data_IF_293858732048
#
_entry.id   IF_293858732048
#
_cell.length_a   1.000
_cell.length_b   1.000
_cell.length_c   1.000
_cell.angle_alpha   90.00
_cell.angle_beta   90.00
_cell.angle_gamma   90.00
#
_symmetry.space_group_name_H-M   'P 1'
#
loop_
_entity.id
_entity.type
_entity.pdbx_description
1 polymer ?
#
# COMPACT_ATOMS: atom_id res chain seq x y z
N UNK A 1 4.80 4.51 -19.57
CA UNK A 1 6.19 4.16 -18.74
C UNK A 1 6.03 2.57 -18.21
N UNK A 2 6.82 1.57 -18.50
CA UNK A 2 7.04 0.22 -17.49
C UNK A 2 8.29 0.61 -16.32
N UNK A 3 7.97 -0.58 -15.58
CA UNK A 3 9.16 -0.64 -14.47
C UNK A 3 10.31 -1.20 -15.01
N UNK A 4 11.73 -0.59 -15.25
CA UNK A 4 12.87 -1.45 -15.61
C UNK A 4 13.11 -2.04 -15.12
N UNK A 5 14.43 -3.31 -15.13
CA UNK A 5 14.70 -4.02 -14.25
C UNK A 5 15.28 -3.66 -13.00
N UNK A 6 16.14 -2.25 -12.97
CA UNK A 6 16.43 -1.63 -11.96
C UNK A 6 15.47 -1.34 -11.09
N UNK A 7 14.58 -0.97 -11.44
CA UNK A 7 13.02 -0.64 -10.69
C UNK A 7 12.29 -1.71 -10.27
N UNK A 8 12.53 -2.98 -11.42
CA UNK A 8 12.10 -4.32 -10.27
C UNK A 8 12.79 -4.86 -9.68
N UNK A 9 14.63 -4.93 -9.20
CA UNK A 9 14.96 -5.41 -8.72
C UNK A 9 14.98 -4.69 -7.01
N UNK A 10 15.12 -3.10 -7.07
CA UNK A 10 14.81 -2.51 -6.18
C UNK A 10 13.46 -2.67 -5.35
N UNK A 11 12.00 -2.72 -6.11
CA UNK A 11 11.20 -3.27 -5.45
C UNK A 11 10.81 -4.57 -4.82
N UNK A 12 11.68 -5.27 -5.35
CA UNK A 12 12.13 -6.59 -4.94
C UNK A 12 12.83 -6.65 -3.72
N UNK A 13 13.82 -5.73 -3.56
CA UNK A 13 14.90 -5.77 -2.57
C UNK A 13 14.05 -5.29 -1.05
N UNK A 14 13.55 -4.16 -1.81
CA UNK A 14 12.84 -3.31 -0.50
C UNK A 14 11.73 -3.85 0.16
N UNK A 15 11.05 -4.83 -0.50
CA UNK A 15 9.72 -6.13 -0.42
C UNK A 15 10.66 -6.85 0.77
N UNK A 16 11.36 -7.38 0.06
CA UNK A 16 12.12 -8.00 1.19
C UNK A 16 12.82 -7.90 2.21
N UNK A 17 13.13 -6.85 2.72
CA UNK A 17 13.10 -6.03 3.86
C UNK A 17 12.01 -5.12 4.89
N UNK A 18 10.82 -5.26 3.98
CA UNK A 18 9.75 -4.71 4.73
C UNK A 18 8.78 -5.70 4.89
N UNK A 19 8.71 -6.52 4.25
CA UNK A 19 7.54 -7.71 4.10
C UNK A 19 7.48 -8.28 5.84
N UNK A 20 8.14 -8.63 6.84
CA UNK A 20 7.74 -9.33 7.79
C UNK A 20 7.43 -7.81 8.96
N UNK A 21 7.34 -6.89 8.67
CA UNK A 21 5.94 -5.85 8.67
C UNK A 21 5.01 -5.48 8.21
N UNK A 22 4.92 -6.06 6.92
CA UNK A 22 3.86 -5.58 6.51
C UNK A 22 2.06 -5.38 6.74
N UNK A 23 1.84 -6.65 7.94
CA UNK A 23 0.73 -6.44 8.58
C UNK A 23 0.82 -4.84 9.41
N UNK A 24 1.51 -4.51 10.13
CA UNK A 24 1.68 -3.07 10.71
C UNK A 24 2.10 -2.02 9.73
N UNK A 25 2.58 -1.87 8.58
CA UNK A 25 3.13 -1.16 7.64
C UNK A 25 1.32 -0.53 6.92
N UNK A 26 0.31 -2.02 7.09
CA UNK A 26 -1.18 -1.81 6.25
C UNK A 26 -1.98 -1.51 7.34
N UNK A 27 -2.07 -1.89 8.54
CA UNK A 27 -2.77 -1.39 9.37
C UNK A 27 -2.50 0.20 9.43
N UNK A 28 -1.21 0.72 9.76
CA UNK A 28 -1.07 2.22 9.99
C UNK A 28 -1.29 3.01 9.05
N UNK A 29 -0.68 2.63 7.17
CA UNK A 29 -1.14 3.44 6.40
C UNK A 29 -2.83 3.43 6.09
N UNK A 30 -3.57 2.38 6.36
CA UNK A 30 -4.74 2.27 6.42
C UNK A 30 -5.53 3.54 7.33
N UNK A 31 -5.15 3.22 8.15
CA UNK A 31 -5.55 3.97 9.46
C UNK A 31 -5.16 5.68 9.10
N UNK A 32 -3.90 5.75 8.34
CA UNK A 32 -3.74 7.08 8.66
C UNK A 32 -4.34 7.84 7.23
N UNK A 33 -4.50 7.14 6.07
CA UNK A 33 -5.92 7.24 4.90
C UNK A 33 -6.85 7.85 5.34
N UNK A 34 -7.72 7.08 6.21
CA UNK A 34 -9.25 7.47 6.76
C UNK A 34 -9.30 8.56 7.74
N UNK A 35 -8.09 9.09 8.61
CA UNK A 35 -7.83 10.02 9.40
C UNK A 35 -7.14 11.59 8.78
N UNK A 36 -6.41 11.18 7.57
CA UNK A 36 -5.60 12.50 7.48
C UNK A 36 -6.51 12.86 5.66
N UNK A 37 -7.24 12.02 5.29
CA UNK A 37 -8.28 11.55 4.61
C UNK A 37 -9.37 11.42 4.43
N UNK A 38 -10.05 12.51 4.95
CA UNK A 38 -12.00 11.65 5.44
C UNK A 38 -12.57 11.34 4.55
N UNK A 39 -12.61 12.18 3.45
CA UNK A 39 -13.42 11.63 2.00
C UNK A 39 -13.53 10.22 1.56
N UNK A 40 -12.21 9.09 2.23
CA UNK A 40 -12.31 7.74 1.73
C UNK A 40 -12.73 7.28 2.76
N UNK A 41 -13.37 7.81 4.18
CA UNK A 41 -14.35 7.05 4.66
C UNK A 41 -15.37 6.66 4.12
N UNK A 42 -16.11 7.21 2.98
CA UNK A 42 -16.92 6.79 2.44
C UNK A 42 -17.23 5.44 2.00
N UNK A 43 -16.41 4.89 1.80
CA UNK A 43 -16.13 3.00 1.42
C UNK A 43 -16.46 2.80 2.30
N UNK A 44 -15.95 2.91 3.66
CA UNK A 44 -16.31 2.15 4.69
C UNK A 44 -16.75 2.07 5.59
N UNK A 45 -18.02 3.28 5.14
CA UNK A 45 -19.39 3.97 6.06
C UNK A 45 -20.00 2.07 6.65
N UNK A 46 -19.67 1.38 5.89
CA UNK A 46 -20.27 0.06 7.07
C UNK A 46 -19.77 -0.35 8.26
N UNK A 47 -18.77 -0.02 8.46
CA UNK A 47 -18.14 -0.23 9.56
C UNK A 47 -18.31 0.21 11.02
N UNK A 48 -18.14 -0.38 12.22
CA UNK A 48 -18.68 0.31 13.55
C UNK A 48 -17.40 1.42 13.66
N UNK A 49 -15.96 0.84 13.72
CA UNK A 49 -15.04 1.03 14.11
C UNK A 49 -13.95 1.65 12.51
N UNK A 50 -13.88 2.83 12.26
CA UNK A 50 -12.84 3.70 11.27
C UNK A 50 -11.67 3.92 12.12
N UNK A 51 -11.65 4.08 13.58
CA UNK A 51 -10.34 4.91 14.20
C UNK A 51 -8.88 4.09 14.06
N UNK A 52 -8.13 4.76 14.24
CA UNK A 52 -6.58 4.13 13.96
C UNK A 52 -6.40 2.77 14.70
N UNK A 53 -5.84 1.65 14.51
CA UNK A 53 -5.52 0.30 15.36
C UNK A 53 -7.04 0.16 15.11
N UNK A 54 -8.20 0.40 14.95
CA UNK A 54 -9.39 -0.47 15.59
C UNK A 54 -9.14 -1.81 14.44
N UNK A 55 -10.20 -2.64 15.08
CA UNK A 55 -10.07 -4.52 14.90
C UNK A 55 -10.31 -4.25 12.99
N UNK A 56 -11.02 -3.86 12.27
CA UNK A 56 -11.30 -3.82 11.27
C UNK A 56 -10.73 -3.44 10.16
N UNK A 57 -10.13 -1.77 10.89
CA UNK A 57 -9.10 -1.68 10.07
C UNK A 57 -7.86 -2.25 9.67
N UNK A 58 -7.43 -2.58 11.19
CA UNK A 58 -6.11 -3.54 11.16
C UNK A 58 -6.36 -4.56 9.82
N UNK A 59 -7.24 -5.28 10.20
CA UNK A 59 -7.67 -6.29 9.68
C UNK A 59 -7.39 -5.81 7.85
N UNK A 60 -8.25 -5.23 7.37
CA UNK A 60 -8.24 -4.74 6.16
C UNK A 60 -7.13 -4.05 5.61
N UNK A 61 -5.98 -3.28 6.68
CA UNK A 61 -4.34 -3.49 6.29
C UNK A 61 -3.61 -4.51 6.05
N UNK A 62 -3.87 -5.56 6.70
CA UNK A 62 -3.52 -6.85 6.17
C UNK A 62 -3.86 -7.16 4.75
N UNK A 63 -4.96 -7.25 4.33
CA UNK A 63 -5.57 -7.42 3.14
C UNK A 63 -4.89 -6.57 1.94
N UNK A 64 -4.60 -5.16 2.21
CA UNK A 64 -4.18 -4.42 1.33
C UNK A 64 -2.45 -4.57 1.03
N UNK A 65 -1.92 -5.17 2.13
CA UNK A 65 -0.76 -5.15 2.15
C UNK A 65 -0.26 -6.88 1.24
N UNK A 66 -1.02 -7.86 1.86
CA UNK A 66 -1.04 -9.09 0.92
C UNK A 66 -1.05 -8.83 -0.32
N UNK A 67 -1.82 -8.28 -0.77
CA UNK A 67 -2.15 -7.64 -2.57
C UNK A 67 -0.68 -6.72 -2.81
N UNK A 68 -0.40 -5.88 -1.81
CA UNK A 68 1.20 -5.58 -2.45
C UNK A 68 1.86 -6.66 -2.68
N UNK A 69 1.98 -8.09 -1.73
CA UNK A 69 3.22 -8.72 -1.77
C UNK A 69 2.63 -9.89 -2.89
N UNK A 70 1.92 -9.93 -3.36
CA UNK A 70 0.61 -11.05 -4.71
C UNK A 70 1.40 -10.09 -5.99
N UNK A 71 1.54 -8.42 -5.60
CA UNK A 71 1.94 -7.36 -6.68
C UNK A 71 3.39 -7.68 -7.13
N UNK A 72 4.17 -7.38 -5.82
CA UNK A 72 5.39 -7.65 -6.04
C UNK A 72 6.05 -9.17 -6.87
N UNK A 73 5.35 -10.28 -6.15
CA UNK A 73 5.61 -11.63 -7.19
C UNK A 73 5.06 -11.81 -8.36
N UNK A 74 4.06 -10.80 -8.86
CA UNK A 74 3.75 -11.00 -10.60
C UNK A 74 4.31 -9.12 -10.79
N UNK A 75 5.56 -8.66 -10.71
CA UNK A 75 5.81 -7.45 -11.43
C UNK A 75 6.21 -7.17 -12.68
N UNK A 76 6.44 -8.46 -13.56
CA UNK A 76 6.46 -8.70 -13.83
C UNK A 76 5.31 -8.13 -15.76
N UNK A 77 3.95 -8.73 -15.01
CA UNK A 77 2.80 -8.25 -15.61
C UNK A 77 1.85 -8.05 -14.50
N UNK A 78 2.03 -6.62 -13.88
CA UNK A 78 0.86 -6.39 -13.15
C UNK A 78 -0.66 -6.16 -13.30
N UNK A 79 -0.98 -6.03 -15.42
CA UNK A 79 -2.15 -6.01 -15.94
C UNK A 79 -2.77 -7.29 -15.84
N UNK A 80 -1.95 -8.07 -16.52
CA UNK A 80 -2.76 -9.87 -15.85
C UNK A 80 -2.60 -9.84 -14.14
N UNK A 81 -1.95 -9.56 -13.64
CA UNK A 81 -1.30 -10.25 -12.29
C UNK A 81 -2.59 -9.79 -11.58
N UNK A 82 -2.92 -8.79 -11.81
CA UNK A 82 -4.28 -7.81 -10.89
C UNK A 82 -5.49 -7.71 -11.30
N UNK A 83 -5.63 -8.42 -12.35
CA UNK A 83 -6.90 -8.06 -13.04
C UNK A 83 -8.25 -8.04 -12.40
N UNK A 84 -8.47 -9.22 -11.57
CA UNK A 84 -9.16 -9.85 -10.95
C UNK A 84 -9.62 -8.44 -9.49
N UNK A 85 -8.58 -7.96 -8.91
CA UNK A 85 -8.74 -7.55 -8.21
C UNK A 85 -8.86 -5.42 -8.81
N UNK A 86 -8.49 -5.08 -9.50
CA UNK A 86 -9.21 -4.14 -10.75
C UNK A 86 -10.75 -4.18 -11.09
N UNK A 87 -11.45 -5.50 -11.61
CA UNK A 87 -12.09 -6.02 -11.54
C UNK A 87 -13.44 -5.38 -10.04
N UNK A 88 -12.97 -6.46 -9.22
CA UNK A 88 -13.47 -5.71 -8.03
C UNK A 88 -13.70 -4.22 -7.75
N UNK A 89 -12.46 -3.29 -7.47
CA UNK A 89 -12.56 -2.21 -7.06
C UNK A 89 -13.50 -1.17 -8.28
N UNK A 90 -13.40 -1.73 -9.65
CA UNK A 90 -13.85 -0.94 -10.83
C UNK A 90 -15.45 -1.33 -10.80
N UNK A 91 -16.06 -2.53 -10.58
CA UNK A 91 -17.27 -2.73 -10.87
C UNK A 91 -18.11 -2.86 -9.68
N UNK A 92 -17.51 -3.54 -8.18
CA UNK A 92 -18.18 -3.86 -7.44
C UNK A 92 -18.24 -2.88 -6.53
N UNK A 93 -16.86 -2.73 -6.18
CA UNK A 93 -16.81 -1.57 -4.80
C UNK A 93 -16.69 0.11 -5.34
N UNK A 94 -16.86 0.49 -7.20
CA UNK A 94 -16.76 1.67 -7.33
C UNK A 94 -15.63 2.39 -7.06
N UNK A 95 -14.70 2.30 -6.96
CA UNK A 95 -13.94 3.12 -5.83
C UNK A 95 -13.42 4.15 -7.15
N UNK A 96 -13.11 5.61 -6.58
CA UNK A 96 -12.67 6.67 -7.72
C UNK A 96 -11.21 5.66 -7.56
N UNK A 97 -10.63 5.86 -8.51
CA UNK A 97 -8.91 5.77 -8.78
C UNK A 97 -8.28 6.74 -8.17
N UNK A 98 -8.61 7.78 -8.16
CA UNK A 98 -7.97 8.80 -7.34
C UNK A 98 -7.40 8.55 -6.09
N UNK A 99 -8.39 7.85 -5.44
CA UNK A 99 -7.92 7.14 -4.17
C UNK A 99 -6.74 5.80 -3.48
N UNK A 100 -6.28 5.75 -4.82
CA UNK A 100 -5.06 4.68 -5.21
C UNK A 100 -3.98 5.69 -4.76
N UNK A 101 -4.04 6.85 -5.22
CA UNK A 101 -2.60 7.83 -4.99
C UNK A 101 -2.65 7.97 -3.93
N UNK A 102 -3.68 8.08 -3.01
CA UNK A 102 -3.89 8.58 -1.91
C UNK A 102 -3.41 7.49 -0.55
N UNK A 103 -3.82 6.18 -0.80
CA UNK A 103 -3.09 4.96 -0.02
C UNK A 103 -1.61 5.03 -0.50
N UNK A 104 -1.18 4.86 -1.62
CA UNK A 104 -0.09 4.51 -1.97
C UNK A 104 0.75 5.94 -1.21
N UNK A 105 0.56 7.04 -1.05
CA UNK A 105 1.57 7.44 -0.01
C UNK A 105 1.66 7.70 1.15
N UNK A 106 0.23 6.97 1.57
CA UNK A 106 0.63 7.03 2.88
C UNK A 106 1.19 5.65 3.28
N UNK A 107 1.21 4.56 2.57
CA UNK A 107 1.84 3.31 2.81
C UNK A 107 3.64 3.70 2.42
N UNK A 108 3.76 4.65 1.66
CA UNK A 108 5.23 6.06 1.36
C UNK A 108 5.72 6.54 2.31
N UNK A 109 4.89 6.77 3.23
CA UNK A 109 4.75 7.37 4.80
C UNK A 109 5.40 6.94 5.09
N UNK A 110 4.31 5.98 5.85
CA UNK A 110 4.65 4.42 6.79
C UNK A 110 5.74 3.68 6.62
N UNK A 111 6.12 3.11 5.37
CA UNK A 111 7.69 2.80 5.27
C UNK A 111 8.48 3.55 5.33
N UNK A 112 8.40 5.20 5.06
CA UNK A 112 10.08 6.32 5.44
C UNK A 112 9.65 6.25 7.13
N UNK A 113 8.54 6.35 7.65
CA UNK A 113 8.72 6.13 9.35
C UNK A 113 9.41 4.89 9.74
N UNK A 114 8.83 3.69 9.50
CA UNK A 114 9.51 2.42 10.26
C UNK A 114 10.70 2.02 9.20
N UNK A 115 11.43 1.95 7.89
CA UNK A 115 12.35 1.94 7.24
C UNK A 115 13.62 3.19 7.57
N UNK A 116 13.47 4.20 8.11
CA UNK A 116 14.34 5.51 7.28
C UNK A 116 15.25 5.83 6.78
N UNK A 117 16.54 4.31 7.00
CA UNK A 117 17.92 3.87 6.26
C UNK A 117 17.49 3.37 5.27
N UNK A 118 15.87 2.84 4.66
CA UNK A 118 16.08 2.51 3.64
C UNK A 118 15.42 3.50 2.75
N UNK A 119 14.84 4.50 2.75
CA UNK A 119 13.89 5.94 2.45
C UNK A 119 14.78 6.88 2.18
N UNK A 120 16.15 6.57 1.84
CA UNK A 120 17.24 7.84 1.43
C UNK A 120 17.10 8.06 -0.09
N UNK A 121 16.69 9.39 -0.33
CA UNK A 121 17.17 9.66 -1.58
C UNK A 121 18.30 9.21 -2.62
N UNK A 122 17.89 8.67 -4.16
CA UNK A 122 18.94 7.93 -4.45
C UNK A 122 20.11 8.91 -4.43
N UNK A 123 21.28 9.18 -3.56
CA UNK A 123 22.39 9.84 -3.78
C UNK A 123 23.10 10.40 -3.01
N UNK A 124 22.38 10.08 -1.43
CA UNK A 124 23.61 10.36 -0.50
C UNK A 124 24.43 9.27 -0.14
N UNK A 125 24.96 9.36 -0.98
CA UNK A 125 26.53 9.04 -0.49
C UNK A 125 27.15 9.90 0.32
N UNK A 126 26.56 9.41 2.12
CA UNK A 126 27.54 10.54 3.13
C UNK A 126 28.85 9.18 3.50
N UNK A 127 29.95 9.41 3.21
CA UNK A 127 31.21 8.75 3.67
C UNK A 127 31.61 7.67 4.98
#
# INVERSE_FOLDING_TARGET
MSLSDKDKSAVKGLWAKISPKADEIGAEAFGRMLTVYPQTKTYFSHWADLSPGGAQVKKHGKLIMAAVGDAVSKIDDLVGGLMALSELHAFKLRVDPANFKILAHNVIVVIGMLFPGDFSPRGSHVS
#
